data_IF_918335446941
#
_entry.id   IF_918335446941
#
_cell.length_a   1.000
_cell.length_b   1.000
_cell.length_c   1.000
_cell.angle_alpha   90.00
_cell.angle_beta   90.00
_cell.angle_gamma   90.00
#
_symmetry.space_group_name_H-M   'P 1'
#
loop_
_entity.id
_entity.type
_entity.pdbx_description
1 polymer ?
#
# COMPACT_ATOMS: atom_id res chain seq x y z
N UNK A 1 5.64 -77.54 28.14
CA UNK A 1 5.24 -76.75 28.64
C UNK A 1 5.69 -75.02 28.29
N UNK A 2 4.90 -74.30 27.78
CA UNK A 2 6.08 -72.80 26.70
C UNK A 2 4.66 -72.03 27.57
N UNK A 3 5.62 -71.08 28.43
CA UNK A 3 4.99 -69.83 28.93
C UNK A 3 5.07 -68.72 27.96
N UNK A 4 3.46 -68.50 27.01
CA UNK A 4 3.60 -66.80 26.21
C UNK A 4 3.33 -66.03 27.20
N UNK A 5 4.17 -65.19 27.57
CA UNK A 5 3.99 -63.82 28.40
C UNK A 5 3.27 -62.93 27.27
N UNK A 6 2.56 -62.36 27.41
CA UNK A 6 1.49 -61.53 26.79
C UNK A 6 2.73 -60.13 26.74
N UNK A 7 2.46 -59.35 26.09
CA UNK A 7 3.51 -57.88 26.38
C UNK A 7 2.08 -56.98 25.85
N UNK A 8 1.41 -56.36 27.29
CA UNK A 8 0.49 -55.19 27.01
C UNK A 8 1.43 -53.71 26.71
N UNK A 9 1.72 -53.54 25.43
CA UNK A 9 1.59 -52.16 24.86
C UNK A 9 0.72 -51.34 24.87
N UNK A 10 1.00 -50.46 26.58
CA UNK A 10 0.19 -49.48 26.72
C UNK A 10 0.26 -48.17 25.37
N UNK A 11 -0.66 -47.95 24.82
CA UNK A 11 0.11 -46.42 23.95
C UNK A 11 -0.84 -45.58 24.20
N UNK A 12 0.41 -44.85 24.85
CA UNK A 12 -0.26 -43.08 25.68
C UNK A 12 -0.41 -42.75 24.15
N UNK A 13 -1.71 -41.97 23.88
CA UNK A 13 -2.68 -41.10 23.53
C UNK A 13 -2.30 -39.58 24.47
N UNK A 14 -1.01 -39.14 23.67
CA UNK A 14 -0.77 -37.57 24.39
C UNK A 14 -2.18 -36.62 23.37
N UNK A 15 -3.08 -36.22 24.33
CA UNK A 15 -3.50 -35.05 23.66
C UNK A 15 -3.20 -34.46 23.03
N UNK A 16 -3.05 -34.09 21.69
CA UNK A 16 -2.97 -33.03 20.59
C UNK A 16 -3.68 -31.76 21.28
N UNK A 17 -3.16 -31.30 21.84
CA UNK A 17 -4.14 -29.42 22.21
C UNK A 17 -3.63 -28.92 21.19
N UNK A 18 -4.82 -29.01 19.87
CA UNK A 18 -5.03 -28.51 19.22
C UNK A 18 -4.95 -26.47 19.61
N UNK A 19 -4.00 -25.84 19.41
CA UNK A 19 -3.91 -24.68 19.74
C UNK A 19 -4.77 -24.03 18.69
N UNK A 20 -6.21 -23.96 19.06
CA UNK A 20 -6.95 -23.38 18.30
C UNK A 20 -6.50 -21.77 18.41
N UNK A 21 -5.97 -21.07 17.28
CA UNK A 21 -5.50 -19.85 16.89
C UNK A 21 -6.59 -19.01 17.22
N UNK A 22 -6.79 -18.61 18.33
CA UNK A 22 -8.36 -17.34 18.40
C UNK A 22 -7.96 -16.62 17.33
N UNK A 23 -8.52 -16.25 16.81
CA UNK A 23 -9.22 -15.29 15.69
C UNK A 23 -8.82 -13.59 16.58
N UNK A 24 -7.31 -13.18 16.84
CA UNK A 24 -6.98 -12.52 17.33
C UNK A 24 -7.59 -11.09 17.00
N UNK A 25 -8.52 -10.23 17.55
CA UNK A 25 -9.32 -9.57 17.13
C UNK A 25 -8.25 -8.00 16.43
N UNK A 26 -7.99 -8.00 15.60
CA UNK A 26 -7.33 -7.19 14.71
C UNK A 26 -7.61 -5.31 15.22
N UNK A 27 -6.64 -4.95 15.54
CA UNK A 27 -6.66 -3.59 15.89
C UNK A 27 -6.60 -2.65 14.40
N UNK A 28 -7.50 -2.04 14.03
CA UNK A 28 -7.54 -1.21 12.50
C UNK A 28 -7.25 0.50 13.21
N UNK A 29 -6.43 1.27 12.84
CA UNK A 29 -5.96 2.58 12.70
C UNK A 29 -6.33 2.99 11.31
N UNK A 30 -7.16 4.17 11.24
CA UNK A 30 -7.11 4.93 10.02
C UNK A 30 -6.10 5.27 9.38
N UNK A 31 -5.86 5.23 7.92
CA UNK A 31 -4.14 5.51 7.93
C UNK A 31 -4.13 7.06 7.32
N UNK A 32 -5.08 7.92 7.26
CA UNK A 32 -5.37 9.38 7.73
C UNK A 32 -4.41 9.94 8.84
N UNK A 33 -4.04 9.12 10.16
CA UNK A 33 -3.68 9.45 11.45
C UNK A 33 -2.38 9.11 11.08
N UNK A 34 -1.88 8.68 9.94
CA UNK A 34 -0.14 8.39 9.69
C UNK A 34 0.25 9.34 8.73
N UNK A 35 1.68 9.42 8.35
CA UNK A 35 1.75 10.18 7.37
C UNK A 35 1.76 9.54 5.87
N UNK A 36 1.07 10.51 5.16
CA UNK A 36 1.33 10.45 3.33
C UNK A 36 1.67 10.90 2.82
N UNK A 37 2.91 10.65 1.91
CA UNK A 37 3.78 10.84 1.09
C UNK A 37 3.23 10.64 -0.32
N UNK A 38 4.13 11.25 -1.15
CA UNK A 38 3.73 11.46 -2.68
C UNK A 38 3.02 12.43 -3.06
N UNK A 39 2.67 13.61 -2.59
CA UNK A 39 1.43 14.53 -2.66
C UNK A 39 2.17 15.65 -3.72
N UNK A 40 2.28 15.67 -4.26
CA UNK A 40 2.45 17.53 -4.95
C UNK A 40 2.10 18.93 -4.56
N UNK A 41 0.78 18.86 -4.09
CA UNK A 41 -0.11 19.52 -3.59
C UNK A 41 -1.14 19.37 -2.60
N UNK A 42 -1.37 19.72 -1.54
CA UNK A 42 -2.66 18.99 -0.62
C UNK A 42 -4.23 19.32 -1.61
N UNK A 43 -4.88 18.06 -0.82
CA UNK A 43 -6.06 18.34 -1.98
C UNK A 43 -6.90 17.94 -0.44
N UNK A 44 -8.45 18.57 -0.87
CA UNK A 44 -9.66 18.25 0.26
C UNK A 44 -9.59 16.41 -0.04
N UNK A 45 -9.50 15.73 -1.22
CA UNK A 45 -9.30 14.42 -0.64
C UNK A 45 -7.83 13.65 -0.67
N UNK A 46 -7.87 12.95 0.85
CA UNK A 46 -6.58 12.51 1.40
C UNK A 46 -5.93 11.68 0.13
N UNK A 47 -6.82 10.91 -0.50
CA UNK A 47 -5.88 10.14 -1.85
C UNK A 47 -5.99 10.59 -2.89
N UNK A 48 -6.59 11.84 -3.30
CA UNK A 48 -6.41 12.26 -4.74
C UNK A 48 -5.45 12.68 -4.67
N UNK A 49 -4.45 12.98 -6.14
CA UNK A 49 -3.50 13.52 -6.70
C UNK A 49 -3.59 14.90 -6.43
N UNK A 50 -4.49 15.26 -7.06
CA UNK A 50 -4.53 16.97 -7.92
C UNK A 50 -5.92 17.00 -7.64
N UNK A 51 -6.77 18.95 -6.78
CA UNK A 51 -7.37 19.17 -6.23
C UNK A 51 -8.11 19.74 -8.04
N UNK A 52 -8.98 18.59 -8.64
CA UNK A 52 -9.55 19.65 -9.99
C UNK A 52 -10.80 20.58 -9.73
N UNK A 53 -11.34 20.57 -8.79
CA UNK A 53 -12.21 21.72 -8.12
C UNK A 53 -11.56 23.34 -8.01
N UNK A 54 -10.46 23.05 -7.73
CA UNK A 54 -9.25 24.19 -7.71
C UNK A 54 -8.65 24.39 -8.55
N UNK A 55 -8.07 23.42 -9.94
CA UNK A 55 -7.21 23.70 -10.82
C UNK A 55 -8.55 23.20 -11.68
N UNK A 56 -8.56 23.99 -12.64
CA UNK A 56 -9.80 23.76 -13.97
C UNK A 56 -9.56 23.56 -14.79
N UNK A 57 -10.22 22.87 -16.12
CA UNK A 57 -9.83 22.23 -17.25
C UNK A 57 -9.39 20.85 -17.90
N UNK A 58 -9.40 20.43 -16.65
CA UNK A 58 -9.68 18.22 -16.58
C UNK A 58 -10.77 18.15 -17.10
N UNK A 59 -10.37 17.17 -18.41
CA UNK A 59 -11.84 16.30 -18.76
C UNK A 59 -11.81 15.44 -17.68
N UNK A 60 -13.08 14.77 -18.27
CA UNK A 60 -13.61 13.65 -17.35
C UNK A 60 -12.45 12.38 -17.04
N UNK A 61 -12.09 11.95 -18.01
CA UNK A 61 -11.01 10.91 -17.93
C UNK A 61 -9.66 11.22 -16.95
N UNK A 62 -9.20 13.05 -16.88
CA UNK A 62 -8.12 13.42 -16.22
C UNK A 62 -9.09 13.60 -14.97
N UNK A 63 -9.66 13.76 -14.66
CA UNK A 63 -10.80 13.55 -13.32
C UNK A 63 -10.66 12.63 -12.44
N UNK A 64 -10.51 11.45 -13.05
CA UNK A 64 -10.92 10.06 -13.07
C UNK A 64 -9.44 9.50 -12.54
N UNK A 65 -8.52 10.45 -13.16
CA UNK A 65 -7.01 10.12 -13.16
C UNK A 65 -6.39 10.65 -11.46
N UNK A 66 -7.03 11.86 -11.89
CA UNK A 66 -6.55 13.04 -10.87
C UNK A 66 -7.06 12.49 -9.67
N UNK A 67 -8.02 11.61 -9.10
CA UNK A 67 -8.45 11.13 -8.03
C UNK A 67 -7.56 9.01 -8.24
N UNK A 68 -6.92 8.80 -9.03
CA UNK A 68 -6.26 7.59 -8.56
C UNK A 68 -5.14 7.69 -7.57
N UNK A 69 -4.59 7.56 -6.82
CA UNK A 69 -3.50 7.71 -5.62
C UNK A 69 -2.14 6.70 -6.72
N UNK A 70 -1.86 6.78 -7.57
CA UNK A 70 -0.51 6.42 -8.64
C UNK A 70 0.52 7.57 -7.43
N UNK A 71 1.60 6.99 -7.01
CA UNK A 71 3.07 7.44 -6.19
C UNK A 71 2.33 7.78 -4.93
N UNK A 72 1.32 7.98 -4.41
CA UNK A 72 0.67 8.17 -2.62
C UNK A 72 1.10 6.85 -2.03
N UNK A 73 1.76 7.07 -1.07
CA UNK A 73 2.00 6.09 -0.13
C UNK A 73 1.79 6.15 0.98
N UNK A 74 1.55 5.93 2.34
CA UNK A 74 1.67 5.77 3.65
C UNK A 74 2.77 5.50 4.68
N UNK A 75 3.59 6.32 5.35
CA UNK A 75 4.56 5.66 6.27
C UNK A 75 4.79 5.58 7.40
N UNK A 76 4.87 4.68 7.94
CA UNK A 76 4.65 4.39 9.50
C UNK A 76 5.47 3.74 10.23
N UNK A 77 5.74 3.62 11.80
CA UNK A 77 6.17 2.70 12.46
C UNK A 77 5.10 1.92 13.41
N UNK A 78 6.00 0.55 13.63
CA UNK A 78 4.88 -0.49 14.09
C UNK A 78 6.19 -1.53 14.28
N UNK A 79 5.39 -2.32 15.47
CA UNK A 79 6.53 -3.56 16.14
C UNK A 79 5.49 -4.47 15.58
N UNK A 80 4.48 -4.41 15.18
CA UNK A 80 3.41 -5.67 14.61
C UNK A 80 4.04 -6.47 13.81
N UNK A 81 3.81 -8.16 13.84
CA UNK A 81 4.16 -8.99 13.27
C UNK A 81 3.28 -9.38 12.43
N UNK A 82 2.25 -8.31 11.79
CA UNK A 82 1.06 -8.83 11.11
C UNK A 82 0.52 -7.52 10.18
N UNK A 83 0.44 -7.49 9.35
CA UNK A 83 -0.39 -5.99 8.80
C UNK A 83 -1.50 -6.57 7.88
N UNK A 84 -2.59 -6.57 8.33
CA UNK A 84 -4.01 -6.17 7.35
C UNK A 84 -4.52 -4.90 6.81
N UNK A 85 -4.80 -4.93 6.03
CA UNK A 85 -5.54 -3.78 4.92
C UNK A 85 -7.31 -3.52 5.36
N UNK A 86 -8.12 -3.03 5.58
CA UNK A 86 -9.14 -2.46 5.02
C UNK A 86 -9.42 -1.34 4.39
N UNK A 87 -9.24 -1.22 2.85
CA UNK A 87 -9.74 -0.52 1.90
C UNK A 87 -11.33 -0.36 1.58
N UNK A 88 -11.38 1.13 1.21
CA UNK A 88 -13.02 1.60 0.61
C UNK A 88 -12.64 2.05 -0.43
N UNK A 89 -13.01 1.61 -1.69
CA UNK A 89 -12.50 1.69 -2.84
C UNK A 89 -13.90 2.44 -3.58
N UNK A 90 -13.84 3.61 -3.84
CA UNK A 90 -15.01 4.56 -4.82
C UNK A 90 -14.76 4.22 -5.88
N UNK A 91 -14.14 4.03 -6.72
CA UNK A 91 -13.94 3.32 -8.13
C UNK A 91 -12.59 2.39 -7.96
N UNK A 92 -13.17 1.31 -8.85
CA UNK A 92 -11.12 0.44 -9.29
C UNK A 92 -11.00 0.24 -10.80
N UNK A 93 -10.07 0.39 -11.74
CA UNK A 93 -9.86 -0.02 -12.76
C UNK A 93 -10.00 -1.42 -13.07
N UNK A 94 -10.24 -2.13 -14.00
CA UNK A 94 -10.37 -3.54 -14.33
C UNK A 94 -9.94 -3.67 -15.77
N UNK A 95 -8.87 -3.51 -16.15
CA UNK A 95 -8.43 -4.41 -17.99
C UNK A 95 -7.42 -4.62 -17.76
N UNK A 96 -6.98 -5.52 -18.94
CA UNK A 96 -6.23 -6.43 -19.13
C UNK A 96 -4.68 -6.05 -19.22
N UNK A 97 -4.33 -4.09 -19.15
CA UNK A 97 -2.76 -3.66 -19.95
C UNK A 97 -2.47 -3.37 -18.51
N UNK A 98 -3.28 -3.46 -17.13
CA UNK A 98 -2.94 -3.37 -15.87
C UNK A 98 -2.49 -4.86 -15.38
N UNK A 99 -1.68 -4.88 -14.33
CA UNK A 99 -1.81 -6.25 -12.99
C UNK A 99 -3.08 -5.59 -12.03
N UNK A 100 -3.40 -6.90 -11.79
CA UNK A 100 -4.69 -6.52 -10.62
C UNK A 100 -4.26 -5.70 -9.53
N UNK A 101 -2.66 -6.20 -9.14
CA UNK A 101 -1.69 -5.40 -7.96
C UNK A 101 -1.60 -4.35 -8.52
N UNK A 102 -1.51 -3.41 -9.73
CA UNK A 102 -1.08 -2.30 -9.66
C UNK A 102 -1.93 -1.16 -9.93
N UNK A 103 -3.37 -1.83 -9.82
CA UNK A 103 -4.49 -1.18 -10.46
C UNK A 103 -4.89 -1.11 -9.22
N UNK A 104 -5.31 -2.02 -8.05
CA UNK A 104 -6.16 -1.79 -7.17
C UNK A 104 -5.31 -2.32 -5.51
N UNK A 105 -3.74 -2.89 -5.94
CA UNK A 105 -3.41 -3.48 -5.02
C UNK A 105 -2.50 -2.59 -4.21
N UNK A 106 -1.79 -3.01 -3.43
CA UNK A 106 -0.97 -2.56 -2.29
C UNK A 106 0.23 -3.37 -2.26
N UNK A 107 1.52 -2.48 -2.03
CA UNK A 107 3.02 -2.61 -1.74
C UNK A 107 3.96 -2.19 -1.02
N UNK A 108 4.21 -3.05 -0.05
CA UNK A 108 4.63 -2.84 1.05
C UNK A 108 6.22 -2.77 0.75
N UNK A 109 7.01 -1.90 1.43
CA UNK A 109 8.55 -1.94 1.93
C UNK A 109 8.27 -2.12 3.32
N UNK A 110 9.74 -2.16 3.69
CA UNK A 110 9.91 -2.25 4.88
C UNK A 110 11.98 -2.29 5.16
N UNK A 111 11.96 -0.82 6.38
CA UNK A 111 12.88 -0.01 5.95
C UNK A 111 14.33 -0.97 6.87
N UNK A 112 15.45 -1.13 6.57
CA UNK A 112 16.51 -2.14 6.77
C UNK A 112 17.55 -1.56 6.08
N UNK A 113 18.61 -1.12 7.32
CA UNK A 113 20.19 -0.77 7.37
C UNK A 113 20.05 0.51 6.16
N UNK A 114 18.67 1.67 6.49
CA UNK A 114 18.41 2.66 5.80
C UNK A 114 17.97 2.22 4.32
N UNK A 115 17.87 0.85 3.99
CA UNK A 115 17.09 0.87 2.40
C UNK A 115 15.42 0.68 2.39
N UNK A 116 14.91 0.41 1.89
CA UNK A 116 13.55 0.24 1.78
C UNK A 116 13.28 -1.36 0.94
N UNK A 117 13.26 -2.14 1.40
CA UNK A 117 13.09 -3.57 1.15
C UNK A 117 11.68 -4.23 1.38
N UNK A 118 11.85 -4.62 0.02
CA UNK A 118 9.99 -5.37 -0.30
C UNK A 118 10.17 -6.63 0.36
N UNK A 119 8.62 -6.27 1.32
CA UNK A 119 8.19 -7.24 2.11
C UNK A 119 6.81 -8.10 1.00
N UNK A 120 5.67 -7.38 0.56
CA UNK A 120 4.77 -8.07 0.05
C UNK A 120 3.73 -7.12 -0.49
N UNK A 121 3.18 -7.93 -1.69
CA UNK A 121 2.28 -6.88 -2.57
C UNK A 121 1.14 -7.74 -2.94
N UNK A 122 -0.06 -7.41 -2.54
CA UNK A 122 -1.36 -8.10 -2.71
C UNK A 122 -2.47 -7.24 -3.23
N UNK A 123 -3.42 -7.65 -3.81
CA UNK A 123 -4.82 -6.77 -4.01
C UNK A 123 -5.77 -7.68 -3.44
N UNK A 124 -6.63 -6.65 -2.54
CA UNK A 124 -7.80 -7.74 -2.27
C UNK A 124 -8.92 -8.55 -2.94
N UNK A 125 -9.16 -10.12 -2.11
CA UNK A 125 -9.59 -11.07 -3.62
C UNK A 125 -11.08 -9.93 -3.81
N UNK A 126 -12.09 -9.68 -2.74
CA UNK A 126 -12.94 -8.72 -2.89
C UNK A 126 -12.88 -7.12 -2.13
N UNK A 127 -13.59 -6.44 -3.07
CA UNK A 127 -13.71 -5.04 -3.18
C UNK A 127 -14.14 -4.22 -1.53
N UNK A 128 -13.67 -3.86 -1.02
CA UNK A 128 -13.93 -3.14 0.60
C UNK A 128 -14.04 -4.12 1.31
N UNK A 129 -13.11 -5.76 0.98
CA UNK A 129 -12.92 -5.81 2.11
C UNK A 129 -11.56 -6.14 2.86
N UNK A 130 -11.71 -6.87 4.00
CA UNK A 130 -10.04 -6.84 4.85
C UNK A 130 -9.57 -7.99 4.38
N UNK A 131 -8.30 -7.58 4.26
CA UNK A 131 -6.73 -9.13 4.10
C UNK A 131 -6.01 -8.89 4.92
N UNK A 132 -4.81 -10.01 4.64
CA UNK A 132 -3.54 -9.85 5.66
C UNK A 132 -2.78 -9.78 4.18
N UNK A 133 -2.39 -8.47 4.80
CA UNK A 133 -0.75 -8.35 3.29
C UNK A 133 0.15 -9.15 3.99
N UNK A 134 0.82 -8.68 4.98
CA UNK A 134 1.65 -9.42 5.35
C UNK A 134 1.38 -9.62 6.78
N UNK A 135 2.13 -11.32 7.21
CA UNK A 135 2.17 -12.04 8.59
C UNK A 135 3.80 -12.83 8.53
N UNK A 136 3.72 -13.12 9.76
CA UNK A 136 5.35 -13.48 10.29
C UNK A 136 6.50 -12.37 10.17
N UNK A 137 6.52 -11.54 10.10
CA UNK A 137 7.33 -10.61 10.90
C UNK A 137 7.82 -10.68 12.01
N UNK A 138 8.98 -10.18 12.33
CA UNK A 138 9.73 -9.91 13.71
C UNK A 138 8.75 -9.17 14.86
N UNK A 139 8.59 -9.33 15.84
CA UNK A 139 7.88 -8.22 16.59
C UNK A 139 8.70 -7.20 17.37
N UNK A 140 9.64 -6.58 16.26
CA UNK A 140 10.14 -5.36 16.64
C UNK A 140 9.86 -4.22 15.72
N UNK A 141 10.27 -3.15 16.49
CA UNK A 141 10.11 -1.71 15.75
C UNK A 141 10.72 -1.64 14.58
N UNK A 142 9.73 -1.67 13.29
CA UNK A 142 9.78 -1.51 11.76
C UNK A 142 9.07 -0.41 11.39
N UNK A 143 9.87 0.63 9.68
CA UNK A 143 9.44 1.36 9.39
C UNK A 143 8.90 0.57 8.09
N UNK A 144 7.35 1.20 7.93
CA UNK A 144 6.81 0.86 6.70
C UNK A 144 6.61 1.54 5.64
N UNK A 145 6.62 1.47 4.22
CA UNK A 145 6.19 1.91 3.40
C UNK A 145 5.17 1.36 2.54
N UNK A 146 4.06 1.55 2.45
CA UNK A 146 2.73 1.09 1.97
C UNK A 146 2.47 2.18 0.76
N UNK A 147 3.02 2.01 -0.41
CA UNK A 147 2.56 2.36 -1.60
C UNK A 147 1.16 2.07 -2.07
N UNK A 148 0.18 2.62 -2.83
CA UNK A 148 -1.23 2.85 -2.64
C UNK A 148 -1.65 2.54 -4.27
N UNK A 149 -2.74 1.93 -4.29
CA UNK A 149 -3.02 1.45 -5.74
C UNK A 149 -2.99 2.83 -6.90
N UNK A 150 -2.68 2.02 -8.34
CA UNK A 150 -2.08 3.67 -9.07
C UNK A 150 -3.25 3.60 -10.09
N UNK A 151 -4.01 3.10 -10.12
CA UNK A 151 -5.16 3.05 -11.27
C UNK A 151 -6.71 2.77 -10.22
N UNK A 152 -6.89 3.04 -9.32
CA UNK A 152 -8.00 2.87 -8.33
C UNK A 152 -8.17 4.14 -7.55
N UNK A 153 -9.45 4.89 -6.90
CA UNK A 153 -10.03 5.54 -6.68
C UNK A 153 -10.27 5.27 -4.88
N UNK A 154 -9.30 5.29 -3.74
CA UNK A 154 -9.38 5.36 -2.77
C UNK A 154 -10.42 5.97 -1.73
N UNK A 155 -11.59 5.78 -1.17
CA UNK A 155 -12.20 6.43 -0.91
C UNK A 155 -11.85 6.74 1.31
N UNK A 156 -11.32 5.17 1.39
CA UNK A 156 -10.32 5.20 3.11
C UNK A 156 -9.70 3.62 2.75
N UNK A 157 -8.64 4.23 3.64
CA UNK A 157 -8.11 3.44 4.54
C UNK A 157 -7.52 2.76 5.92
N UNK A 158 -7.74 1.87 6.15
CA UNK A 158 -7.65 1.31 7.33
C UNK A 158 -6.07 0.20 7.42
N UNK A 159 -5.33 0.46 8.49
CA UNK A 159 -4.23 -0.59 8.73
C UNK A 159 -4.73 -1.46 10.09
N UNK A 160 -4.43 -2.95 9.59
CA UNK A 160 -4.74 -3.57 10.77
C UNK A 160 -3.73 -4.19 11.79
N UNK A 161 -3.54 -4.48 12.76
CA UNK A 161 -2.59 -4.94 13.80
C UNK A 161 -2.65 -5.49 14.70
N UNK A 162 -1.49 -6.85 15.15
CA UNK A 162 -2.43 -7.58 16.05
C UNK A 162 -2.64 -6.93 17.56
N UNK A 163 -3.32 -7.16 18.29
CA UNK A 163 -3.16 -6.99 19.48
C UNK A 163 -2.11 -6.61 20.22
N UNK A 164 -2.20 -5.13 21.21
CA UNK A 164 -1.26 -5.55 22.01
C UNK A 164 0.43 -4.78 21.19
N UNK A 165 0.19 -4.70 19.89
CA UNK A 165 1.12 -4.03 18.84
C UNK A 165 1.08 -2.61 18.75
N UNK A 166 2.00 -1.88 18.75
CA UNK A 166 2.07 -0.10 17.97
C UNK A 166 1.84 -0.52 16.46
N UNK A 167 1.37 0.94 16.09
CA UNK A 167 1.41 1.59 15.08
C UNK A 167 1.52 3.46 15.56
N UNK A 168 2.46 3.83 14.71
CA UNK A 168 2.35 5.18 15.07
C UNK A 168 2.78 6.30 13.81
N UNK A 169 2.74 7.22 13.82
CA UNK A 169 3.34 8.38 12.35
C UNK A 169 4.74 8.42 12.77
N UNK A 170 5.07 8.31 11.69
CA UNK A 170 6.78 8.91 11.58
C UNK A 170 6.62 10.46 10.62
N UNK A 171 7.75 11.01 10.95
CA UNK A 171 8.19 12.21 9.24
C UNK A 171 8.32 11.91 8.00
N UNK A 172 7.83 12.34 7.07
CA UNK A 172 8.48 12.09 5.48
C UNK A 172 9.91 11.58 5.68
N UNK A 173 9.95 10.06 5.42
CA UNK A 173 11.35 9.94 5.49
C UNK A 173 12.68 10.33 4.32
N UNK A 174 11.90 11.03 2.89
CA UNK A 174 12.36 11.18 2.06
C UNK A 174 12.54 12.59 1.90
N UNK A 175 13.85 13.04 1.30
CA UNK A 175 14.50 14.17 1.38
C UNK A 175 13.83 15.68 0.17
N UNK A 176 14.30 16.08 -1.11
CA UNK A 176 13.49 17.09 -1.81
C UNK A 176 12.83 16.57 -2.65
N UNK A 177 12.15 17.19 -2.48
CA UNK A 177 10.55 17.24 -3.60
C UNK A 177 10.75 16.99 -4.99
N UNK A 178 10.20 16.18 -6.28
CA UNK A 178 10.68 16.31 -7.51
C UNK A 178 9.07 15.73 -7.44
N UNK A 179 8.50 16.26 -9.31
CA UNK A 179 7.63 15.72 -9.48
C UNK A 179 7.43 15.45 -10.55
N UNK A 180 7.33 14.31 -11.39
CA UNK A 180 7.26 13.75 -12.39
C UNK A 180 5.89 13.80 -12.75
N UNK A 181 5.95 14.56 -14.07
CA UNK A 181 4.80 14.50 -15.47
C UNK A 181 5.18 13.77 -16.79
N UNK A 182 3.73 13.08 -16.77
CA UNK A 182 3.83 12.36 -17.94
C UNK A 182 3.06 11.48 -18.01
N UNK A 183 3.04 10.52 -19.13
CA UNK A 183 2.27 9.57 -19.39
C UNK A 183 1.47 8.27 -18.77
N UNK A 184 0.92 7.34 -19.41
CA UNK A 184 1.05 6.12 -18.78
C UNK A 184 2.41 5.25 -18.14
N UNK A 185 3.45 5.64 -18.87
CA UNK A 185 4.29 4.87 -18.09
C UNK A 185 5.01 5.43 -17.03
N UNK A 186 4.95 7.13 -17.00
CA UNK A 186 5.19 7.65 -15.43
C UNK A 186 3.88 7.11 -14.12
N UNK A 187 2.52 6.90 -14.43
CA UNK A 187 1.22 6.63 -13.99
C UNK A 187 1.64 5.26 -13.19
N UNK A 188 2.16 4.03 -14.25
CA UNK A 188 2.65 2.98 -13.72
C UNK A 188 2.31 1.99 -14.65
N UNK A 189 1.86 2.07 -16.03
CA UNK A 189 1.56 1.38 -16.69
C UNK A 189 2.51 0.00 -17.37
N UNK A 190 2.02 -0.94 -17.09
CA UNK A 190 2.92 -2.03 -17.33
C UNK A 190 3.81 -2.74 -16.17
N UNK A 191 3.81 -1.86 -14.91
CA UNK A 191 4.42 -2.09 -13.93
C UNK A 191 3.61 -3.74 -12.83
N UNK A 192 4.19 -4.42 -12.49
CA UNK A 192 3.85 -5.53 -11.63
C UNK A 192 2.96 -4.94 -10.44
N UNK A 193 3.38 -3.76 -10.02
CA UNK A 193 2.98 -3.57 -8.34
C UNK A 193 2.88 -2.06 -8.39
N UNK A 194 2.54 -1.40 -7.52
CA UNK A 194 2.54 0.21 -7.33
C UNK A 194 3.59 0.74 -7.14
N UNK A 195 4.95 0.32 -6.35
CA UNK A 195 6.28 0.34 -5.57
C UNK A 195 6.99 0.47 -7.42
N UNK A 196 6.86 -0.55 -8.44
CA UNK A 196 7.70 -0.69 -9.39
C UNK A 196 6.74 0.50 -10.38
N UNK A 197 6.66 1.28 -10.34
CA UNK A 197 6.46 2.41 -11.39
C UNK A 197 7.76 3.06 -11.56
N UNK A 198 8.54 3.80 -12.33
CA UNK A 198 9.78 4.12 -12.59
C UNK A 198 9.79 5.03 -11.49
N UNK A 199 9.29 6.06 -11.36
CA UNK A 199 9.43 7.30 -10.29
C UNK A 199 9.61 6.67 -8.54
N UNK A 200 8.62 5.88 -8.33
CA UNK A 200 8.93 5.06 -7.07
C UNK A 200 10.19 4.20 -7.13
N UNK A 201 10.86 3.66 -8.15
CA UNK A 201 11.91 3.01 -8.07
C UNK A 201 13.02 4.38 -7.50
N UNK A 202 12.64 5.42 -8.11
CA UNK A 202 14.27 6.30 -8.39
C UNK A 202 13.87 7.28 -7.19
N UNK A 203 13.00 7.43 -6.23
CA UNK A 203 12.04 7.68 -5.10
C UNK A 203 13.41 6.62 -3.78
N UNK A 204 12.84 5.63 -3.74
CA UNK A 204 13.22 4.44 -2.94
C UNK A 204 15.12 4.13 -3.21
N UNK A 205 15.55 4.43 -4.63
CA UNK A 205 16.88 4.32 -4.94
C UNK A 205 18.02 5.44 -4.58
N UNK A 206 17.17 6.72 -4.43
CA UNK A 206 17.91 8.16 -4.36
C UNK A 206 16.94 9.29 -2.89
N UNK A 207 16.55 8.46 -2.32
CA UNK A 207 15.91 9.06 -1.47
C UNK A 207 14.81 10.27 -1.72
N UNK A 208 14.73 10.86 -2.67
CA UNK A 208 13.95 11.84 -3.19
C UNK A 208 12.26 12.17 -2.94
N UNK A 209 11.68 12.95 -2.30
CA UNK A 209 10.83 12.68 -2.26
C UNK A 209 9.79 12.77 -3.87
N UNK A 210 9.05 11.55 -3.98
CA UNK A 210 8.55 11.72 -5.69
C UNK A 210 7.13 12.29 -5.62
N UNK A 211 6.99 12.88 -6.40
CA UNK A 211 5.15 13.36 -7.18
C UNK A 211 5.04 13.10 -8.08
N UNK A 212 4.37 11.82 -8.43
CA UNK A 212 3.70 11.47 -9.48
C UNK A 212 2.73 12.19 -10.14
N UNK A 213 2.66 12.73 -11.01
CA UNK A 213 1.00 13.19 -11.98
C UNK A 213 1.62 12.74 -13.57
N UNK A 214 1.71 11.51 -12.77
CA UNK A 214 1.41 10.59 -14.67
C UNK A 214 -0.26 10.73 -14.89
N UNK A 215 -0.40 10.49 -16.08
CA UNK A 215 -2.08 10.72 -16.91
C UNK A 215 -2.03 9.74 -18.01
N UNK A 216 -2.26 8.47 -17.97
CA UNK A 216 -2.30 7.36 -19.00
C UNK A 216 -3.37 8.45 -20.59
N UNK A 217 -2.66 8.13 -21.45
CA UNK A 217 -3.69 8.53 -22.54
C UNK A 217 -3.86 10.26 -22.43
N UNK A 218 -3.27 11.13 -21.56
CA UNK A 218 -3.86 12.37 -21.33
C UNK A 218 -2.44 13.13 -20.92
N UNK A 219 -1.26 12.74 -20.81
CA UNK A 219 -0.23 13.99 -20.37
C UNK A 219 -0.04 14.95 -21.69
N UNK A 220 -0.58 15.35 -22.29
CA UNK A 220 -0.23 16.39 -23.45
C UNK A 220 0.41 18.08 -23.38
N UNK A 221 1.11 18.13 -22.48
CA UNK A 221 1.46 19.69 -22.04
C UNK A 221 -0.21 20.65 -22.04
N UNK A 222 -0.35 20.15 -21.66
CA UNK A 222 -2.06 21.29 -21.53
C UNK A 222 -2.13 22.33 -20.68
N UNK A 223 -1.97 23.59 -20.67
CA UNK A 223 -1.82 24.48 -19.79
C UNK A 223 -1.98 24.16 -17.93
N UNK A 224 -3.49 23.60 -17.95
CA UNK A 224 -4.13 23.30 -16.82
C UNK A 224 -3.03 22.63 -15.61
N UNK A 225 -1.85 21.68 -16.19
CA UNK A 225 -1.17 20.99 -15.61
C UNK A 225 0.20 21.66 -15.75
N UNK A 226 0.23 22.60 -16.16
CA UNK A 226 1.38 23.49 -15.80
C UNK A 226 1.28 24.25 -14.70
N UNK A 227 -0.10 24.75 -14.70
CA UNK A 227 -0.35 25.68 -13.44
C UNK A 227 -0.64 24.77 -12.24
N UNK A 228 -0.61 23.43 -12.29
CA UNK A 228 -0.53 22.50 -10.98
C UNK A 228 1.10 22.00 -10.48
N UNK A 229 1.83 22.50 -11.72
CA UNK A 229 2.98 22.09 -11.89
C UNK A 229 3.97 23.40 -10.91
N UNK A 230 3.22 24.41 -11.39
CA UNK A 230 3.98 25.76 -11.26
C UNK A 230 3.66 26.14 -9.88
N UNK A 231 2.49 25.66 -9.02
CA UNK A 231 2.09 25.56 -7.67
C UNK A 231 2.44 24.69 -6.40
N UNK A 232 3.37 23.74 -7.15
CA UNK A 232 4.60 22.90 -6.24
C UNK A 232 5.85 23.41 -5.59
#
# INVERSE_FOLDING_TARGET
>A
MRNFRLLLLASLLAPTILWGQSIKDIRYVDASQLTLVGKALPTPHLYHRIDTVAFKGFSKSENQQARCSAGLAVVFRTNSPQIDLLPSYKWEYRKDNVTGIAAAGFDLYIRQNNEWIYANSLAPAKRNEAFTLMYGMEPKEKEGLLYLPMYSELESLKIGIQPGSSIETIPNPFGQKVVFFGSSFTQGIGASRPGMSYPLQIERNTNLHVCNLGFSGNAKLQSYFAEVIAAT
#
